data_IF_377330392178
#
_entry.id   IF_377330392178
#
_cell.length_a   1.000
_cell.length_b   1.000
_cell.length_c   1.000
_cell.angle_alpha   90.00
_cell.angle_beta   90.00
_cell.angle_gamma   90.00
#
_symmetry.space_group_name_H-M   'P 1'
#
loop_
_entity.id
_entity.type
_entity.pdbx_description
1 polymer ?
#
# COMPACT_ATOMS: atom_id res chain seq x y z
N UNK A 1 -15.83 7.34 46.87
CA UNK A 1 -16.67 6.38 46.94
C UNK A 1 -16.57 5.30 45.42
N UNK A 2 -17.09 4.01 45.51
CA UNK A 2 -16.71 2.82 44.95
C UNK A 2 -17.83 3.43 43.14
N UNK A 3 -18.69 4.07 43.74
CA UNK A 3 -19.53 4.27 42.28
C UNK A 3 -18.68 5.76 41.39
N UNK A 4 -18.14 6.77 41.94
CA UNK A 4 -17.21 7.65 41.22
C UNK A 4 -16.05 6.90 40.77
N UNK A 5 -15.39 5.86 41.35
CA UNK A 5 -14.14 5.53 40.65
C UNK A 5 -14.23 4.41 39.52
N UNK A 6 -15.93 4.13 39.16
CA UNK A 6 -16.39 2.89 38.08
C UNK A 6 -16.99 4.32 36.98
N UNK A 7 -17.17 5.13 37.60
CA UNK A 7 -17.71 6.09 36.75
C UNK A 7 -16.50 7.12 36.03
N UNK A 8 -15.40 6.56 36.36
CA UNK A 8 -13.49 7.44 35.99
C UNK A 8 -13.35 5.98 35.21
N UNK A 9 -13.48 4.74 35.51
CA UNK A 9 -13.70 3.71 34.48
C UNK A 9 -13.80 3.58 33.57
N UNK A 10 -15.16 3.19 33.35
CA UNK A 10 -16.62 3.79 32.61
C UNK A 10 -15.94 5.04 31.93
N UNK A 11 -15.70 5.97 31.99
CA UNK A 11 -14.99 7.28 31.07
C UNK A 11 -14.13 6.88 30.50
N UNK A 12 -13.47 6.43 31.14
CA UNK A 12 -11.87 6.00 29.84
C UNK A 12 -11.97 5.43 29.14
N UNK A 13 -12.55 4.52 29.51
CA UNK A 13 -12.77 2.69 28.56
C UNK A 13 -13.31 3.47 27.52
N UNK A 14 -14.35 4.11 27.28
CA UNK A 14 -15.10 5.07 26.59
C UNK A 14 -14.43 5.66 25.63
N UNK A 15 -13.17 6.40 26.23
CA UNK A 15 -12.66 7.64 25.37
C UNK A 15 -10.96 6.58 24.81
N UNK A 16 -10.95 5.63 25.01
CA UNK A 16 -10.05 4.20 24.97
C UNK A 16 -10.64 4.08 23.92
N UNK A 17 -11.90 3.57 23.59
CA UNK A 17 -12.91 2.82 22.55
C UNK A 17 -12.80 3.91 21.56
N UNK A 18 -13.00 5.25 21.52
CA UNK A 18 -13.35 5.98 20.61
C UNK A 18 -11.94 6.70 19.71
N UNK A 19 -11.00 6.58 20.79
CA UNK A 19 -9.71 6.92 20.01
C UNK A 19 -9.12 5.86 19.15
N UNK A 20 -9.29 4.45 19.77
CA UNK A 20 -9.15 3.26 18.70
C UNK A 20 -10.23 3.55 17.52
N UNK A 21 -11.26 3.75 17.58
CA UNK A 21 -12.67 4.02 16.33
C UNK A 21 -11.76 4.90 15.20
N UNK A 22 -11.17 6.19 16.02
CA UNK A 22 -10.65 7.20 15.06
C UNK A 22 -9.56 6.81 14.13
N UNK A 23 -8.39 6.59 14.89
CA UNK A 23 -7.37 5.65 14.46
C UNK A 23 -7.47 4.60 13.53
N UNK A 24 -8.48 3.95 13.74
CA UNK A 24 -8.89 2.63 12.43
C UNK A 24 -9.60 3.37 11.68
N UNK A 25 -10.35 4.67 11.71
CA UNK A 25 -10.91 4.94 10.67
C UNK A 25 -9.87 5.82 9.38
N UNK A 26 -8.86 6.56 10.12
CA UNK A 26 -7.67 6.81 9.35
C UNK A 26 -6.79 6.02 9.02
N UNK A 27 -6.64 4.87 9.99
CA UNK A 27 -5.63 4.14 9.13
C UNK A 27 -6.39 3.54 7.64
N UNK A 28 -7.78 3.51 8.12
CA UNK A 28 -8.47 2.83 6.34
C UNK A 28 -8.60 4.22 5.54
N UNK A 29 -8.90 5.12 5.88
CA UNK A 29 -8.77 6.56 4.61
C UNK A 29 -7.10 6.19 4.31
N UNK A 30 -5.99 6.03 5.09
CA UNK A 30 -4.83 6.30 4.13
C UNK A 30 -4.66 5.71 3.38
N UNK A 31 -5.11 3.34 4.03
CA UNK A 31 -5.05 2.44 2.43
C UNK A 31 -5.72 3.12 1.68
N UNK A 32 -6.55 3.69 1.78
CA UNK A 32 -7.51 3.95 0.53
C UNK A 32 -6.56 5.00 -0.60
N UNK A 33 -5.92 5.43 0.26
CA UNK A 33 -4.95 7.08 -0.54
C UNK A 33 -4.34 6.07 -1.32
N UNK A 34 -3.48 5.16 -0.63
CA UNK A 34 -2.22 4.39 -1.20
C UNK A 34 -2.88 3.39 -2.12
N UNK A 35 -4.03 2.87 -1.97
CA UNK A 35 -4.35 1.63 -2.94
C UNK A 35 -4.59 2.82 -4.50
N UNK A 36 -5.54 4.37 -4.43
CA UNK A 36 -5.29 4.71 -5.44
C UNK A 36 -4.29 5.16 -6.10
N UNK A 37 -3.05 5.65 -5.72
CA UNK A 37 -1.86 5.90 -5.84
C UNK A 37 -0.90 4.70 -6.39
N UNK A 38 -1.25 3.23 -6.27
CA UNK A 38 -1.01 2.55 -7.00
C UNK A 38 -1.52 1.82 -8.29
N UNK A 39 -3.19 2.39 -7.90
CA UNK A 39 -3.96 2.41 -9.11
C UNK A 39 -3.51 3.11 -10.69
N UNK A 40 -2.62 4.59 -9.79
CA UNK A 40 -2.25 5.65 -11.14
C UNK A 40 -0.76 5.10 -11.10
N UNK A 41 0.34 4.33 -10.51
CA UNK A 41 1.09 3.88 -10.96
C UNK A 41 0.93 2.72 -12.23
N UNK A 42 0.04 2.01 -11.93
CA UNK A 42 -0.43 0.62 -12.82
C UNK A 42 -0.60 1.41 -14.17
N UNK A 43 -1.92 2.76 -14.06
CA UNK A 43 -1.65 3.19 -15.52
C UNK A 43 -0.83 3.55 -16.04
N UNK A 44 0.54 3.64 -15.45
CA UNK A 44 1.60 4.60 -16.18
C UNK A 44 2.15 3.64 -16.51
N UNK A 45 2.45 2.38 -15.46
CA UNK A 45 3.17 1.41 -16.39
C UNK A 45 2.37 0.36 -17.45
N UNK A 46 1.26 0.29 -17.46
CA UNK A 46 -0.09 -0.33 -18.94
C UNK A 46 0.17 0.57 -20.12
N UNK A 47 0.75 2.06 -20.17
CA UNK A 47 0.03 3.25 -21.02
C UNK A 47 2.11 3.83 -21.23
N UNK A 48 2.70 3.06 -20.65
CA UNK A 48 4.04 3.84 -20.89
C UNK A 48 4.37 4.26 -22.06
N UNK A 49 3.87 3.18 -23.10
CA UNK A 49 4.30 3.92 -24.72
C UNK A 49 3.17 5.25 -24.91
N UNK A 50 2.04 5.43 -24.39
CA UNK A 50 1.74 6.63 -24.38
C UNK A 50 1.65 7.96 -24.18
N UNK A 51 2.19 7.73 -22.46
CA UNK A 51 3.19 8.81 -22.09
C UNK A 51 4.22 8.91 -22.41
N UNK A 52 5.18 8.24 -22.81
CA UNK A 52 6.25 8.58 -23.84
C UNK A 52 5.73 9.36 -24.91
N UNK A 53 5.03 8.81 -25.70
CA UNK A 53 4.78 9.97 -27.00
C UNK A 53 3.67 11.02 -26.20
N UNK A 54 3.17 11.28 -25.60
CA UNK A 54 2.75 12.72 -25.07
C UNK A 54 4.02 13.23 -24.84
N UNK A 55 5.07 12.75 -23.93
CA UNK A 55 6.01 13.65 -23.64
C UNK A 55 6.80 13.95 -25.35
N UNK A 56 6.81 13.58 -25.92
CA UNK A 56 7.47 14.28 -27.56
C UNK A 56 6.62 15.17 -27.89
N UNK A 57 5.22 14.88 -27.41
CA UNK A 57 4.14 15.72 -28.41
C UNK A 57 4.25 17.14 -27.84
N UNK A 58 4.90 17.24 -26.35
CA UNK A 58 4.70 18.04 -25.03
C UNK A 58 5.95 18.64 -25.68
N UNK A 59 7.12 18.30 -26.08
CA UNK A 59 8.02 18.90 -26.59
C UNK A 59 8.53 20.28 -27.24
N UNK A 60 8.67 20.94 -26.58
CA UNK A 60 9.17 22.49 -26.82
C UNK A 60 10.35 22.89 -26.43
N UNK A 61 11.29 22.84 -26.85
CA UNK A 61 12.96 23.07 -27.03
C UNK A 61 13.08 24.56 -26.99
N UNK A 62 13.77 25.64 -26.48
CA UNK A 62 14.03 26.69 -26.51
C UNK A 62 14.94 27.04 -27.68
N UNK A 63 16.09 28.43 -28.07
CA UNK A 63 16.39 28.43 -28.90
C UNK A 63 17.75 27.68 -29.00
N UNK A 64 18.22 27.18 -27.51
CA UNK A 64 19.44 26.62 -27.56
C UNK A 64 19.34 24.67 -27.06
N UNK A 65 17.97 24.75 -27.70
CA UNK A 65 17.45 23.11 -27.47
C UNK A 65 17.14 22.60 -26.00
N UNK A 66 16.93 23.57 -25.21
CA UNK A 66 16.54 22.65 -23.66
C UNK A 66 15.21 23.17 -23.63
N UNK A 67 14.65 22.28 -23.13
CA UNK A 67 13.28 21.97 -22.80
C UNK A 67 13.19 21.26 -21.27
N UNK A 68 13.19 22.43 -20.50
CA UNK A 68 13.28 21.83 -19.12
C UNK A 68 12.33 21.13 -18.25
N UNK A 69 11.23 21.47 -19.00
CA UNK A 69 9.83 21.00 -18.73
C UNK A 69 9.66 19.53 -18.97
N UNK A 70 10.11 19.48 -19.99
CA UNK A 70 10.08 18.14 -21.11
C UNK A 70 10.66 17.31 -20.11
N UNK A 71 11.98 17.88 -19.66
CA UNK A 71 13.07 17.04 -18.95
C UNK A 71 12.50 16.15 -17.75
N UNK A 72 11.77 17.46 -17.44
CA UNK A 72 11.14 17.03 -15.75
C UNK A 72 10.38 15.90 -16.07
N UNK A 73 9.73 16.11 -17.03
CA UNK A 73 8.06 15.10 -17.03
C UNK A 73 8.93 13.68 -17.54
N UNK A 74 9.99 14.01 -18.70
CA UNK A 74 10.62 12.31 -18.74
C UNK A 74 10.98 11.53 -17.61
N UNK A 75 12.00 12.48 -16.42
CA UNK A 75 12.30 12.19 -15.64
C UNK A 75 11.39 11.28 -14.61
N UNK A 76 10.23 11.86 -14.20
CA UNK A 76 8.87 11.33 -13.74
C UNK A 76 8.44 10.21 -14.06
N UNK A 77 8.20 10.10 -15.35
CA UNK A 77 7.54 9.17 -16.21
C UNK A 77 8.71 7.86 -16.55
N UNK A 78 10.15 8.22 -16.05
CA UNK A 78 10.97 7.05 -16.13
C UNK A 78 11.09 6.10 -14.86
N UNK A 79 10.99 4.81 -15.51
CA UNK A 79 11.01 3.62 -15.39
C UNK A 79 11.69 3.41 -13.44
N UNK A 80 12.72 4.09 -13.39
CA UNK A 80 13.49 3.71 -11.95
C UNK A 80 12.71 4.90 -10.98
N UNK A 81 12.31 6.24 -11.79
CA UNK A 81 11.10 6.96 -11.11
C UNK A 81 10.04 5.87 -10.38
N UNK A 82 9.55 5.32 -11.08
CA UNK A 82 8.47 4.54 -11.04
C UNK A 82 8.28 2.97 -10.48
N UNK A 83 9.57 2.60 -10.16
CA UNK A 83 9.80 1.58 -9.37
C UNK A 83 10.21 2.31 -7.68
N UNK A 84 10.82 3.33 -7.69
CA UNK A 84 10.97 3.69 -6.55
C UNK A 84 10.07 4.84 -5.57
N UNK A 85 8.71 4.87 -6.52
CA UNK A 85 7.60 5.16 -6.16
C UNK A 85 6.86 3.78 -5.76
N UNK A 86 6.97 2.68 -6.38
CA UNK A 86 5.82 1.17 -5.91
C UNK A 86 7.25 1.27 -4.60
N UNK A 87 8.18 0.85 -4.59
CA UNK A 87 8.66 0.81 -3.21
C UNK A 87 8.70 1.27 -2.13
N UNK A 88 8.27 2.87 -1.95
CA UNK A 88 7.72 4.24 -1.45
C UNK A 88 6.21 3.58 -1.16
N UNK A 89 5.82 3.39 -2.01
CA UNK A 89 4.41 3.09 -1.62
C UNK A 89 3.86 1.50 -1.26
N UNK A 90 4.44 0.70 -1.17
CA UNK A 90 4.62 -1.04 -0.66
C UNK A 90 5.23 -0.74 1.10
N UNK A 91 6.42 -0.06 1.13
CA UNK A 91 6.65 0.55 2.14
C UNK A 91 5.36 1.44 3.29
N UNK A 92 4.96 2.43 2.56
CA UNK A 92 3.60 2.90 3.12
C UNK A 92 2.61 1.42 3.89
N UNK A 93 2.26 1.03 2.90
CA UNK A 93 1.16 0.08 2.83
C UNK A 93 1.57 -0.87 4.23
N UNK A 94 3.13 -0.85 4.15
CA UNK A 94 3.66 -2.03 5.28
C UNK A 94 3.07 -1.14 6.47
N UNK A 95 3.44 0.02 6.77
CA UNK A 95 3.59 0.23 7.78
C UNK A 95 2.30 0.81 8.49
N UNK A 96 1.21 0.99 7.68
CA UNK A 96 -0.23 1.14 8.17
C UNK A 96 -0.89 -0.16 7.95
N UNK A 97 -0.19 -1.53 7.70
CA UNK A 97 -0.50 -2.86 7.92
C UNK A 97 -0.42 -3.45 10.06
N UNK A 98 0.94 -2.91 9.69
CA UNK A 98 1.84 -2.70 11.03
C UNK A 98 0.62 -1.89 12.02
N UNK A 99 0.49 -0.68 11.79
CA UNK A 99 -0.68 0.32 12.78
C UNK A 99 -1.86 -0.67 12.71
N UNK A 100 -2.42 -0.69 11.62
CA UNK A 100 -3.83 -1.60 11.68
C UNK A 100 -4.05 -2.81 12.80
N UNK A 101 -2.96 -3.25 12.75
CA UNK A 101 -2.56 -4.55 13.87
C UNK A 101 -2.37 -4.45 15.64
N UNK A 102 -1.64 -2.99 15.57
CA UNK A 102 -1.12 -2.28 16.83
C UNK A 102 -2.99 -1.55 17.03
N UNK A 103 -3.37 -1.21 16.94
CA UNK A 103 -4.86 -0.68 16.59
C UNK A 103 -5.60 -1.72 16.87
N UNK A 104 -5.65 -2.97 16.61
CA UNK A 104 -7.24 -3.86 16.49
C UNK A 104 -5.94 -4.73 17.96
N UNK A 105 -4.77 -4.94 18.36
CA UNK A 105 -4.74 -5.28 19.32
C UNK A 105 -4.49 -6.77 19.10
N UNK A 106 -3.91 -7.20 18.06
CA UNK A 106 -3.50 -8.61 17.56
C UNK A 106 -2.24 -8.51 18.57
N UNK A 107 -2.30 -8.66 19.41
CA UNK A 107 -0.81 -9.09 20.30
C UNK A 107 -0.28 -9.66 19.64
N UNK A 108 1.26 -10.04 19.51
CA UNK A 108 2.09 -10.42 18.89
C UNK A 108 2.34 -11.79 20.12
N UNK A 109 1.08 -12.54 20.60
CA UNK A 109 0.89 -13.76 20.76
C UNK A 109 1.54 -14.14 19.66
N UNK A 110 3.00 -15.14 20.74
CA UNK A 110 3.47 -16.17 19.51
C UNK A 110 3.05 -17.44 19.17
N UNK A 111 1.49 -17.53 19.63
CA UNK A 111 0.91 -19.05 18.92
C UNK A 111 0.01 -18.26 17.68
N UNK A 112 -0.92 -16.59 17.77
CA UNK A 112 -1.16 -15.86 16.83
C UNK A 112 -0.40 -15.69 15.64
N UNK A 113 1.17 -15.58 15.97
CA UNK A 113 2.09 -15.31 14.80
C UNK A 113 2.19 -16.04 13.96
N UNK A 114 2.59 -17.53 15.02
CA UNK A 114 2.85 -18.80 14.42
C UNK A 114 1.35 -19.62 13.87
N UNK A 115 -0.04 -19.05 13.52
CA UNK A 115 -1.33 -19.42 13.31
C UNK A 115 -0.73 -18.53 11.97
N UNK A 116 -0.62 -17.09 12.08
CA UNK A 116 -1.24 -16.44 10.86
C UNK A 116 0.43 -16.77 9.89
N UNK A 117 1.58 -17.27 10.49
CA UNK A 117 2.54 -17.67 9.29
C UNK A 117 2.25 -19.16 8.98
N UNK A 118 1.70 -19.96 9.82
CA UNK A 118 1.31 -21.33 9.40
C UNK A 118 0.14 -20.78 8.21
N UNK A 119 -0.94 -20.03 8.18
CA UNK A 119 -1.86 -19.65 7.60
C UNK A 119 -1.62 -19.17 5.98
N UNK A 120 -0.13 -18.21 5.81
CA UNK A 120 0.49 -17.38 4.94
C UNK A 120 1.42 -18.55 4.12
N UNK A 121 2.14 -19.09 5.14
CA UNK A 121 2.78 -20.39 4.53
C UNK A 121 1.86 -21.57 3.35
N UNK A 122 0.39 -21.55 4.31
CA UNK A 122 -0.57 -22.66 3.53
C UNK A 122 -1.14 -21.65 2.39
N UNK A 123 -1.03 -20.51 2.38
CA UNK A 123 -1.82 -20.01 1.15
C UNK A 123 -0.75 -19.47 -0.19
N UNK A 124 0.70 -19.47 0.52
CA UNK A 124 1.67 -19.29 -0.40
C UNK A 124 1.94 -20.54 -1.19
N UNK A 125 1.99 -21.92 -0.52
CA UNK A 125 2.09 -22.79 -0.63
C UNK A 125 0.57 -23.48 -1.83
N UNK A 126 -0.47 -23.48 -1.65
CA UNK A 126 -1.63 -23.17 -2.79
C UNK A 126 -1.52 -22.48 -4.06
N UNK A 127 -0.98 -21.59 -3.91
CA UNK A 127 -0.38 -20.55 -4.76
C UNK A 127 0.57 -21.28 -6.01
N UNK A 128 1.49 -21.62 -4.98
CA UNK A 128 2.68 -21.93 -5.65
C UNK A 128 2.51 -23.26 -6.63
N UNK A 129 1.18 -24.09 -6.04
CA UNK A 129 0.71 -25.25 -6.42
C UNK A 129 0.05 -25.26 -7.82
N UNK A 130 -0.68 -24.19 -7.33
CA UNK A 130 -1.94 -23.81 -8.91
C UNK A 130 -1.04 -23.24 -10.12
N UNK A 131 0.50 -22.59 -9.38
CA UNK A 131 0.93 -22.29 -10.43
C UNK A 131 1.66 -23.53 -11.20
N UNK A 132 2.34 -23.89 -10.76
CA UNK A 132 2.69 -25.41 -11.15
C UNK A 132 2.00 -26.14 -11.81
N UNK A 133 0.64 -26.45 -11.35
CA UNK A 133 0.03 -26.94 -12.18
C UNK A 133 -0.35 -26.32 -13.43
N UNK A 134 -0.16 -24.74 -13.76
CA UNK A 134 -0.86 -23.96 -14.69
C UNK A 134 0.28 -24.35 -15.88
N UNK A 135 1.74 -24.26 -15.36
CA UNK A 135 2.39 -24.43 -16.07
C UNK A 135 3.03 -25.83 -16.64
N UNK A 136 2.38 -27.08 -16.36
CA UNK A 136 2.58 -28.38 -16.85
C UNK A 136 1.29 -28.52 -17.61
N UNK A 137 0.20 -28.28 -17.29
CA UNK A 137 -0.70 -28.81 -18.14
C UNK A 137 -0.80 -27.94 -19.80
N UNK A 138 -0.33 -28.55 -20.41
CA UNK A 138 -0.25 -28.32 -22.17
C UNK A 138 -1.48 -28.09 -22.57
N UNK A 139 -2.31 -28.39 -22.01
CA UNK A 139 -3.93 -27.97 -22.76
C UNK A 139 -4.16 -26.86 -22.17
N UNK A 140 -3.32 -25.66 -21.37
CA UNK A 140 -3.55 -24.67 -21.26
C UNK A 140 -3.17 -23.84 -22.18
#
# INVERSE_FOLDING_TARGET
SVATERDIVDANATMQADAVLGQRKDISRSRGVVKKLFAELETQLDCAEDFAKLGDLMASPDDNGTDKLNELYRKVMSLPSRVDSAKKLADALRVLIELERKVLRIKDDTGLEDAAKKFGDGVAMSAMEAYSRMCNDPSA
#
